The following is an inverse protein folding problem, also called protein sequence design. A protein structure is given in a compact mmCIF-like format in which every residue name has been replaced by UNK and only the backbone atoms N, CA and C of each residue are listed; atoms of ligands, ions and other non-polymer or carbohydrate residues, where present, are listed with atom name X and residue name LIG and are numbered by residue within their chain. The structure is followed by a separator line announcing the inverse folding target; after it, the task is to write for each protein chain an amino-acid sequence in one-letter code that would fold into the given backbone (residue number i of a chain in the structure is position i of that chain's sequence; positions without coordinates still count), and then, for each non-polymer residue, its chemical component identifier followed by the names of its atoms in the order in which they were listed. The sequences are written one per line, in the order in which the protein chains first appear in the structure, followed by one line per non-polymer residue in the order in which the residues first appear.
data_IF_830073900071
#
_entry.id   IF_830073900071
#
_cell.length_a   1.000
_cell.length_b   1.000
_cell.length_c   1.000
_cell.angle_alpha   90.00
_cell.angle_beta   90.00
_cell.angle_gamma   90.00
#
_symmetry.space_group_name_H-M   'P 1'
#
loop_
_entity.id
_entity.type
_entity.pdbx_description
1 polymer ?
#
# COMPACT_ATOMS: atom_id res chain seq x y z
N UNK A 1 -1.16 10.23 4.66
CA UNK A 1 -1.61 8.91 5.06
C UNK A 1 -2.99 8.72 5.16
N UNK A 2 -3.45 9.86 5.75
CA UNK A 2 -5.10 9.94 6.14
C UNK A 2 -5.99 10.29 5.13
N UNK A 3 -5.95 10.63 4.15
CA UNK A 3 -6.39 10.69 2.92
C UNK A 3 -6.39 9.34 2.44
N UNK A 4 -5.34 8.23 2.11
CA UNK A 4 -5.33 7.07 1.85
C UNK A 4 -6.21 6.25 2.58
N UNK A 5 -6.33 6.31 4.27
CA UNK A 5 -7.02 5.35 4.80
C UNK A 5 -8.65 5.97 4.56
N UNK A 6 -8.99 7.28 4.56
CA UNK A 6 -10.42 7.35 4.00
C UNK A 6 -10.75 7.10 3.08
N UNK A 7 -9.89 6.89 1.88
CA UNK A 7 -10.38 6.43 0.19
C UNK A 7 -10.25 4.67 0.63
N UNK A 8 -9.46 4.11 1.05
CA UNK A 8 -9.54 2.98 1.38
C UNK A 8 -10.89 2.21 2.19
N UNK A 9 -11.29 3.20 3.48
CA UNK A 9 -12.74 2.77 4.22
C UNK A 9 -13.60 2.90 3.37
N UNK A 10 -13.71 3.99 2.17
CA UNK A 10 -14.50 4.16 1.31
C UNK A 10 -15.13 3.48 0.15
N UNK A 11 -13.80 2.99 -0.14
CA UNK A 11 -14.18 1.89 -1.73
C UNK A 11 -14.50 0.87 -1.38
N UNK A 12 -13.67 0.02 0.11
CA UNK A 12 -13.93 -1.28 0.53
C UNK A 12 -15.19 -1.12 1.27
N UNK A 13 -16.15 -0.38 1.88
CA UNK A 13 -17.13 -0.45 1.95
C UNK A 13 -17.45 -1.16 3.60
N UNK A 14 -18.69 -1.53 3.65
CA UNK A 14 -18.93 -2.28 5.34
C UNK A 14 -18.55 -3.26 4.93
N UNK A 15 -18.84 -4.47 5.92
CA UNK A 15 -18.71 -5.53 6.29
C UNK A 15 -19.97 -6.61 5.25
N UNK A 16 -21.28 -6.20 5.04
CA UNK A 16 -22.14 -6.81 4.46
C UNK A 16 -21.99 -6.63 2.76
N UNK A 17 -21.64 -5.67 2.98
CA UNK A 17 -21.42 -5.15 0.71
C UNK A 17 -20.83 -5.98 0.11
N UNK A 18 -19.71 -6.54 0.56
CA UNK A 18 -19.04 -7.39 -0.24
C UNK A 18 -18.46 -8.53 0.03
N UNK A 19 -19.32 -9.66 0.55
CA UNK A 19 -19.69 -10.93 0.96
C UNK A 19 -18.53 -11.86 0.75
N UNK A 20 -18.33 -11.96 -0.23
CA UNK A 20 -17.29 -12.81 -0.94
C UNK A 20 -15.97 -12.68 -0.82
N UNK A 21 -15.52 -11.31 -0.92
CA UNK A 21 -14.16 -10.60 -1.02
C UNK A 21 -14.10 -10.45 0.68
N UNK A 22 -14.72 -10.89 1.91
CA UNK A 22 -14.45 -10.44 3.08
C UNK A 22 -13.05 -10.46 4.00
N UNK A 23 -12.46 -11.67 3.67
CA UNK A 23 -10.98 -12.12 3.60
C UNK A 23 -9.84 -10.92 2.84
N UNK A 24 -9.98 -10.66 1.32
CA UNK A 24 -9.15 -9.47 1.02
C UNK A 24 -9.83 -8.27 1.81
N UNK A 25 -10.79 -8.03 1.82
CA UNK A 25 -11.01 -6.67 2.73
C UNK A 25 -10.40 -6.23 4.44
N UNK A 26 -10.65 -7.44 4.96
CA UNK A 26 -10.18 -7.63 6.49
C UNK A 26 -8.48 -7.26 6.38
N UNK A 27 -7.74 -8.00 5.33
CA UNK A 27 -6.24 -7.87 5.28
C UNK A 27 -5.97 -6.67 4.53
N UNK A 28 -6.55 -6.02 3.76
CA UNK A 28 -6.48 -4.63 3.75
C UNK A 28 -6.61 -3.93 4.62
N UNK A 29 -7.99 -3.78 5.59
CA UNK A 29 -8.19 -3.17 7.09
C UNK A 29 -6.92 -2.97 8.08
N UNK A 30 -5.98 -4.55 7.69
CA UNK A 30 -5.05 -4.41 8.65
C UNK A 30 -4.04 -3.69 8.46
N UNK A 31 -3.82 -3.22 7.26
CA UNK A 31 -2.91 -2.69 6.34
C UNK A 31 -3.17 -0.98 7.41
N UNK A 32 -4.46 -0.54 6.91
CA UNK A 32 -5.19 0.56 7.62
C UNK A 32 -5.06 0.68 8.84
N UNK A 33 -4.71 -0.27 9.53
CA UNK A 33 -4.65 -0.10 11.19
C UNK A 33 -3.21 0.15 11.60
N UNK A 34 -2.31 -0.48 10.88
CA UNK A 34 -0.97 -0.35 11.04
C UNK A 34 -0.54 1.27 10.40
N UNK A 35 -1.25 1.77 9.27
CA UNK A 35 -1.44 3.18 9.17
C UNK A 35 -1.33 4.19 9.83
N UNK A 36 -3.08 3.52 10.92
CA UNK A 36 -2.83 4.76 11.61
C UNK A 36 -2.20 4.85 12.65
N UNK A 37 -1.96 3.37 13.64
CA UNK A 37 -1.08 3.22 14.65
C UNK A 37 0.39 4.31 14.22
N UNK A 38 0.74 4.30 13.05
CA UNK A 38 1.99 5.35 13.14
C UNK A 38 1.21 6.66 12.87
N UNK A 39 0.45 7.13 12.65
CA UNK A 39 0.28 8.08 12.43
C UNK A 39 -0.01 9.33 13.80
N UNK A 40 -0.43 8.19 14.79
CA UNK A 40 -0.50 8.30 16.45
C UNK A 40 0.74 7.85 16.92
N UNK A 41 1.43 8.34 16.51
CA UNK A 41 3.34 7.72 17.03
C UNK A 41 3.39 6.02 18.13
N UNK A 42 2.68 5.17 17.34
CA UNK A 42 2.59 3.88 17.84
C UNK A 42 3.51 3.15 17.29
N UNK A 43 4.35 3.62 16.47
CA UNK A 43 4.93 3.00 15.27
C UNK A 43 6.55 3.76 15.35
N UNK A 44 7.65 3.31 14.43
CA UNK A 44 8.64 4.28 14.57
C UNK A 44 8.31 5.56 13.67
N UNK A 45 8.85 6.79 14.22
CA UNK A 45 9.63 7.85 13.70
C UNK A 45 10.66 8.26 13.11
N UNK A 46 10.76 8.61 12.55
CA UNK A 46 12.13 9.17 11.80
C UNK A 46 12.70 10.69 11.55
N UNK A 47 13.25 10.89 11.75
CA UNK A 47 13.80 12.56 11.83
C UNK A 47 14.38 12.78 10.68
N UNK A 48 14.36 12.95 9.57
CA UNK A 48 15.16 13.12 8.10
C UNK A 48 15.53 14.68 7.98
N UNK A 49 16.74 14.91 8.01
CA UNK A 49 17.00 16.66 7.27
C UNK A 49 16.30 16.95 6.00
N UNK A 50 15.85 18.03 6.38
CA UNK A 50 14.88 18.77 4.90
C UNK A 50 15.62 19.69 4.12
N UNK A 51 17.29 19.44 4.50
CA UNK A 51 18.57 20.77 3.97
C UNK A 51 18.26 22.15 4.50
N UNK A 52 17.57 23.06 5.25
CA UNK A 52 17.31 23.74 6.34
C UNK A 52 18.60 23.76 7.04
N UNK A 53 19.46 24.80 6.51
CA UNK A 53 20.92 25.21 7.43
C UNK A 53 20.60 26.64 8.16
N UNK A 54 21.47 27.18 9.12
CA UNK A 54 21.55 28.27 9.47
C UNK A 54 21.63 29.14 8.82
N UNK A 55 22.26 28.82 7.38
CA UNK A 55 23.00 30.16 6.33
C UNK A 55 21.14 30.41 6.12
N UNK A 56 20.41 29.84 5.27
CA UNK A 56 18.96 29.77 4.59
C UNK A 56 18.27 30.22 5.56
N UNK A 57 18.32 29.62 6.87
CA UNK A 57 17.25 30.46 8.01
C UNK A 57 17.31 32.02 8.57
N UNK A 58 18.76 32.40 8.19
CA UNK A 58 18.99 33.77 8.22
C UNK A 58 18.73 34.98 6.73
N UNK A 59 19.13 34.10 5.77
CA UNK A 59 18.47 34.76 4.51
C UNK A 59 17.40 34.85 4.25
N UNK A 60 16.53 33.91 4.32
CA UNK A 60 15.01 33.57 4.23
C UNK A 60 14.33 33.68 4.80
N UNK A 61 14.45 34.53 6.34
CA UNK A 61 13.97 34.36 7.44
C UNK A 61 12.40 33.27 7.72
N UNK A 62 13.29 32.40 7.69
CA UNK A 62 12.81 30.85 7.65
C UNK A 62 13.01 30.44 9.29
N UNK A 63 11.21 30.29 10.05
CA UNK A 63 11.01 29.74 11.10
C UNK A 63 10.65 28.32 10.46
N UNK A 64 11.46 27.36 10.42
CA UNK A 64 10.95 26.04 10.41
C UNK A 64 11.90 25.07 10.62
N UNK A 65 11.55 23.90 10.87
CA UNK A 65 12.32 22.62 11.77
C UNK A 65 12.90 22.38 10.71
N UNK A 66 14.54 21.88 11.09
CA UNK A 66 15.09 21.27 10.26
C UNK A 66 15.54 20.19 9.70
N UNK A 67 14.74 19.09 10.28
CA UNK A 67 13.64 18.02 10.10
C UNK A 67 12.40 17.42 9.70
N UNK A 68 12.04 17.25 9.26
CA UNK A 68 10.92 16.27 8.71
C UNK A 68 10.90 15.34 9.61
N UNK A 69 9.22 14.98 9.69
CA UNK A 69 9.21 13.98 10.42
C UNK A 69 8.22 12.77 9.44
N UNK A 70 8.85 11.88 9.59
CA UNK A 70 8.57 10.36 9.07
C UNK A 70 7.61 9.65 9.59
N UNK A 71 6.62 9.05 9.45
CA UNK A 71 6.01 7.54 10.09
C UNK A 71 6.94 6.45 9.38
N UNK A 72 7.36 5.14 10.11
CA UNK A 72 7.75 3.95 9.30
C UNK A 72 6.18 3.15 9.96
N UNK A 73 6.25 2.39 9.37
CA UNK A 73 5.23 0.96 8.82
C UNK A 73 6.11 0.19 8.20
N UNK A 74 6.62 -1.33 9.29
CA UNK A 74 7.10 -2.30 8.71
C UNK A 74 6.15 -3.14 7.86
N UNK A 75 5.79 -3.77 6.55
CA UNK A 75 4.98 -4.55 6.00
C UNK A 75 5.42 -5.67 5.21
N UNK A 76 4.79 -6.92 5.12
CA UNK A 76 5.60 -7.69 4.69
C UNK A 76 5.30 -7.61 2.94
N UNK A 77 6.23 -7.77 1.99
CA UNK A 77 6.32 -8.06 0.73
C UNK A 77 5.12 -8.42 -0.01
N UNK A 78 4.69 -9.91 0.34
CA UNK A 78 3.64 -10.68 0.10
C UNK A 78 2.35 -9.57 0.10
N UNK A 79 2.61 -9.22 1.59
CA UNK A 79 0.89 -8.21 1.86
C UNK A 79 1.22 -7.10 1.03
N UNK A 80 2.00 -6.32 1.06
CA UNK A 80 1.81 -5.08 0.27
C UNK A 80 1.49 -5.45 -1.46
N UNK A 81 1.83 -6.16 -1.89
CA UNK A 81 1.67 -6.75 -3.02
C UNK A 81 0.38 -7.09 -3.12
N UNK A 82 -0.29 -8.03 -2.13
CA UNK A 82 -1.63 -8.37 -2.22
C UNK A 82 -2.57 -7.54 -1.99
N UNK A 83 -1.92 -6.45 -1.55
CA UNK A 83 -3.55 -5.55 -1.14
C UNK A 83 -3.50 -3.90 -2.17
N UNK A 84 -2.26 -4.28 -2.78
CA UNK A 84 -2.13 -3.48 -4.19
C UNK A 84 -3.01 -3.93 -5.25
N UNK A 85 -2.98 -4.87 -5.16
CA UNK A 85 -3.75 -5.76 -6.78
C UNK A 85 -5.40 -6.02 -5.82
N UNK A 86 -5.60 -6.46 -5.30
CA UNK A 86 -6.55 -6.61 -4.57
C UNK A 86 -7.45 -5.08 -3.95
N UNK A 87 -6.81 -3.67 -4.12
CA UNK A 87 -7.84 -2.91 -4.19
C UNK A 87 -8.27 -2.77 -5.27
N UNK A 88 -8.07 -3.42 -6.72
CA UNK A 88 -8.31 -3.34 -7.87
C UNK A 88 -10.18 -3.84 -7.74
N UNK A 89 -10.35 -4.92 -6.88
CA UNK A 89 -10.91 -5.58 -7.43
C UNK A 89 -12.29 -4.48 -6.40
N UNK A 90 -12.00 -3.73 -5.57
CA UNK A 90 -12.68 -3.11 -4.70
C UNK A 90 -13.02 -1.89 -5.46
N UNK A 91 -11.94 -0.93 -6.26
CA UNK A 91 -12.23 0.19 -6.92
C UNK A 91 -13.30 -0.18 -8.01
N UNK A 92 -12.84 -1.36 -8.91
CA UNK A 92 -14.27 -1.99 -9.59
C UNK A 92 -15.29 -2.16 -9.24
N UNK A 93 -15.53 -2.72 -7.82
CA UNK A 93 -17.03 -3.20 -7.65
C UNK A 93 -17.61 -2.03 -6.76
N UNK A 94 -17.05 -0.46 -6.76
CA UNK A 94 -16.92 0.75 -5.98
C UNK A 94 -17.76 1.36 -6.95
N UNK A 95 -17.08 1.39 -8.14
CA UNK A 95 -17.54 2.13 -9.40
C UNK A 95 -18.48 1.45 -10.50
N UNK A 96 -18.88 0.22 -10.17
CA UNK A 96 -19.97 -0.23 -10.52
C UNK A 96 -21.46 -0.28 -9.77
N UNK A 97 -21.25 -0.05 -8.54
CA UNK A 97 -22.13 -0.41 -7.71
C UNK A 97 -22.65 1.17 -6.99
N UNK A 98 -21.51 1.97 -6.61
CA UNK A 98 -21.90 3.37 -6.00
C UNK A 98 -21.56 4.44 -6.79
N UNK A 99 -20.09 4.72 -7.35
CA UNK A 99 -19.73 5.82 -7.39
C UNK A 99 -18.73 5.63 -9.42
N UNK A 100 -19.54 5.69 -10.31
CA UNK A 100 -18.82 5.44 -11.25
C UNK A 100 -18.31 6.59 -12.03
N UNK A 101 -18.03 7.92 -11.04
CA UNK A 101 -17.23 8.73 -11.37
C UNK A 101 -15.69 8.86 -11.69
N UNK A 102 -15.23 9.09 -12.91
CA UNK A 102 -13.93 8.99 -13.22
C UNK A 102 -12.97 10.20 -12.52
N UNK A 103 -13.85 10.76 -11.94
CA UNK A 103 -12.76 12.29 -11.38
C UNK A 103 -13.41 11.51 -9.28
N UNK A 104 -13.43 10.27 -9.57
CA UNK A 104 -13.25 9.76 -7.57
C UNK A 104 -12.26 10.06 -6.73
N UNK A 105 -12.15 11.20 -5.96
CA UNK A 105 -10.75 11.12 -5.38
C UNK A 105 -10.51 10.13 -4.61
N UNK A 106 -10.91 9.09 -3.98
CA UNK A 106 -10.90 7.84 -3.34
C UNK A 106 -10.37 7.11 -4.15
N UNK A 107 -10.40 6.99 -5.54
CA UNK A 107 -10.15 5.93 -6.47
C UNK A 107 -8.91 6.84 -6.55
N UNK A 108 -8.47 7.69 -7.23
CA UNK A 108 -7.26 8.24 -7.43
C UNK A 108 -6.31 8.14 -6.73
N UNK A 109 -6.73 8.73 -5.36
CA UNK A 109 -5.94 8.73 -3.92
C UNK A 109 -5.42 6.72 -3.87
N UNK A 110 -6.06 6.01 -4.26
CA UNK A 110 -5.53 4.21 -4.39
C UNK A 110 -4.55 4.10 -5.06
N UNK A 111 -5.17 4.41 -6.21
CA UNK A 111 -4.15 4.32 -7.76
C UNK A 111 -2.94 4.99 -7.29
N UNK A 112 -3.11 5.93 -6.55
CA UNK A 112 -1.48 6.66 -5.90
C UNK A 112 -0.78 5.69 -4.98
N UNK A 113 -1.69 5.33 -4.24
CA UNK A 113 -0.52 4.18 -3.33
C UNK A 113 -0.07 2.92 -4.35
N UNK A 114 -1.08 2.57 -5.34
CA UNK A 114 -0.61 1.82 -6.16
C UNK A 114 0.48 2.11 -7.10
N UNK A 115 0.77 2.96 -7.67
CA UNK A 115 2.10 3.51 -8.45
C UNK A 115 3.27 3.69 -7.69
N UNK A 116 2.59 4.21 -6.46
CA UNK A 116 4.12 3.89 -5.26
C UNK A 116 4.61 2.87 -4.89
N UNK A 117 3.72 1.71 -4.85
CA UNK A 117 4.10 0.53 -4.65
C UNK A 117 4.52 0.04 -6.10
N UNK A 118 4.14 0.33 -6.99
CA UNK A 118 4.98 0.06 -8.29
C UNK A 118 6.54 0.48 -8.59
N UNK A 119 6.68 1.81 -8.75
CA UNK A 119 7.90 2.11 -8.55
C UNK A 119 8.58 1.75 -7.69
N UNK A 120 8.67 1.05 -6.20
CA UNK A 120 9.48 0.41 -5.39
C UNK A 120 9.73 -0.85 -5.90
N UNK A 121 8.56 -1.52 -6.74
CA UNK A 121 9.11 -3.44 -7.05
C UNK A 121 9.45 -2.91 -9.25
N UNK A 122 9.56 -1.71 -9.50
CA UNK A 122 10.52 -1.64 -10.68
C UNK A 122 11.51 -1.66 -10.18
N UNK A 123 11.78 -1.52 -9.08
CA UNK A 123 13.38 -0.94 -8.85
C UNK A 123 13.93 -2.39 -8.09
N UNK A 124 13.33 -3.36 -7.47
CA UNK A 124 13.68 -4.47 -6.89
C UNK A 124 13.11 -5.55 -8.12
N UNK A 125 12.74 -5.49 -9.13
CA UNK A 125 12.18 -6.87 -9.62
C UNK A 125 12.86 -6.93 -11.12
N UNK A 126 13.09 -7.93 -11.78
CA UNK A 126 13.45 -7.97 -12.54
C UNK A 126 12.36 -7.71 -13.94
N UNK A 127 12.90 -7.10 -15.32
CA UNK A 127 11.89 -6.50 -16.13
C UNK A 127 10.23 -7.51 -16.25
N UNK A 128 10.64 -8.74 -16.33
CA UNK A 128 9.72 -9.90 -16.49
C UNK A 128 8.50 -9.91 -15.47
N UNK A 129 9.24 -10.52 -14.40
CA UNK A 129 8.34 -10.13 -13.60
C UNK A 129 7.55 -9.22 -12.85
N UNK A 130 8.15 -7.82 -13.31
CA UNK A 130 7.52 -6.25 -12.68
C UNK A 130 6.03 -5.99 -14.23
N UNK A 131 6.45 -6.94 -15.20
CA UNK A 131 5.45 -6.50 -16.04
C UNK A 131 4.25 -7.07 -16.02
N UNK A 132 4.70 -8.69 -15.27
CA UNK A 132 3.55 -9.41 -14.82
C UNK A 132 2.67 -8.91 -13.12
N UNK A 133 3.27 -8.32 -12.67
CA UNK A 133 2.78 -7.40 -11.61
C UNK A 133 1.97 -6.44 -12.24
N UNK A 134 2.09 -5.47 -13.17
CA UNK A 134 1.50 -4.45 -14.22
C UNK A 134 0.49 -5.08 -15.04
N UNK A 135 0.43 -6.31 -15.27
CA UNK A 135 -0.71 -6.93 -15.73
C UNK A 135 -1.88 -7.59 -14.91
N UNK A 136 -1.36 -7.67 -13.55
CA UNK A 136 -1.92 -7.80 -11.98
C UNK A 136 -3.11 -6.56 -12.09
N UNK A 137 -2.12 -5.48 -11.68
CA UNK A 137 -2.85 -4.16 -11.45
C UNK A 137 -3.58 -3.95 -12.73
N UNK A 138 -3.97 -4.30 -13.94
CA UNK A 138 -4.59 -3.86 -14.84
C UNK A 138 -5.60 -4.42 -15.27
N UNK A 139 -5.63 -5.65 -14.54
CA UNK A 139 -6.63 -7.01 -14.57
C UNK A 139 -8.18 -6.27 -14.28
N UNK A 140 -8.70 -6.82 -14.84
CA UNK A 140 -10.33 -6.34 -15.11
C UNK A 140 -11.48 -7.52 -14.38
N UNK A 141 -10.38 -8.97 -14.00
CA UNK A 141 -11.12 -10.15 -13.17
C UNK A 141 -10.62 -9.91 -12.09
N UNK A 142 -11.68 -10.49 -11.14
CA UNK A 142 -11.59 -10.67 -10.00
C UNK A 142 -10.00 -11.66 -10.09
N UNK A 143 -9.38 -11.47 -8.98
CA UNK A 143 -8.67 -12.02 -8.65
C UNK A 143 -8.23 -13.23 -7.49
N UNK A 144 -9.05 -12.00 -6.33
CA UNK A 144 -9.40 -12.72 -5.08
C UNK A 144 -10.39 -13.31 -4.55
N UNK A 145 -10.44 -14.37 -5.13
CA UNK A 145 -11.66 -15.53 -4.11
C UNK A 145 -11.15 -16.04 -2.90
N UNK A 146 -12.25 -16.74 -2.17
CA UNK A 146 -11.99 -16.95 -1.01
C UNK A 146 -10.54 -17.54 -0.29
N UNK A 147 -9.53 -18.15 -1.34
CA UNK A 147 -8.76 -18.83 -1.10
C UNK A 147 -7.46 -18.55 -1.61
N UNK A 148 -7.33 -17.11 -1.60
CA UNK A 148 -6.42 -16.38 -2.09
C UNK A 148 -5.77 -15.38 -0.93
N UNK A 149 -6.44 -15.44 0.07
CA UNK A 149 -6.11 -14.75 1.50
C UNK A 149 -5.49 -16.18 2.16
N UNK A 150 -5.26 -16.89 1.98
CA UNK A 150 -4.93 -18.27 2.89
C UNK A 150 -3.76 -18.69 2.23
N UNK A 151 -3.54 -17.95 0.85
CA UNK A 151 -2.30 -18.02 0.34
C UNK A 151 -1.06 -17.02 0.69
N UNK A 152 -1.69 -16.11 0.85
CA UNK A 152 -0.87 -15.09 1.10
C UNK A 152 -0.01 -15.18 2.51
N UNK A 153 -0.75 -15.64 3.31
CA UNK A 153 -0.34 -16.40 4.91
C UNK A 153 0.39 -17.24 4.19
N UNK A 154 0.51 -17.82 3.92
CA UNK A 154 1.76 -19.20 3.53
C UNK A 154 3.08 -18.38 2.91
N UNK A 155 2.66 -17.16 1.75
CA UNK A 155 3.89 -16.71 1.32
C UNK A 155 4.49 -15.62 2.31
N UNK A 156 3.74 -15.16 2.94
CA UNK A 156 4.19 -14.36 4.49
C UNK A 156 4.88 -14.99 5.71
N UNK A 157 4.53 -16.75 5.86
CA UNK A 157 5.40 -17.58 6.85
C UNK A 157 6.64 -17.88 6.07
N UNK A 158 6.97 -18.30 4.96
CA UNK A 158 7.97 -18.10 3.44
C UNK A 158 8.74 -17.25 4.05
N UNK A 159 8.44 -15.95 3.36
CA UNK A 159 8.95 -14.80 3.67
C UNK A 159 9.79 -14.62 4.50
N UNK A 160 9.32 -14.95 5.70
CA UNK A 160 10.02 -14.40 6.97
C UNK A 160 10.97 -15.84 7.79
N UNK A 161 10.91 -16.67 6.23
CA UNK A 161 12.10 -18.02 7.04
C UNK A 161 13.15 -17.65 6.43
N UNK A 162 12.80 -16.14 5.43
CA UNK A 162 14.57 -15.83 4.49
C UNK A 162 15.21 -15.23 5.19
N UNK A 163 16.43 -14.99 5.53
CA UNK A 163 17.69 -14.34 5.61
C UNK A 163 17.26 -13.10 4.62
N UNK A 164 17.79 -11.78 4.98
CA UNK A 164 17.50 -10.12 4.55
C UNK A 164 18.06 -10.44 2.82
N UNK A 165 19.34 -11.30 2.84
CA UNK A 165 19.64 -11.29 1.35
C UNK A 165 18.68 -12.31 0.35
N UNK A 166 18.51 -13.61 0.99
CA UNK A 166 17.50 -14.48 0.71
C UNK A 166 16.19 -13.62 0.16
N UNK A 167 15.87 -12.95 0.83
CA UNK A 167 14.07 -11.97 0.86
C UNK A 167 14.70 -11.27 -0.18
N UNK A 168 15.43 -10.36 -0.99
CA UNK A 168 16.01 -9.51 -1.91
C UNK A 168 16.12 -10.35 -3.16
N UNK A 169 16.73 -12.05 -2.67
CA UNK A 169 16.78 -12.55 -4.02
C UNK A 169 14.97 -13.29 -4.71
N UNK A 170 14.58 -13.36 -3.92
CA UNK A 170 13.34 -14.26 -4.21
C UNK A 170 12.28 -13.84 -4.18
N UNK A 171 12.00 -11.71 -4.40
CA UNK A 171 10.87 -10.94 -4.27
C UNK A 171 10.17 -11.50 -5.60
N UNK A 172 10.85 -11.83 -6.84
CA UNK A 172 9.92 -12.00 -7.86
C UNK A 172 9.22 -13.49 -7.93
N UNK A 173 9.58 -13.92 -6.86
CA UNK A 173 8.79 -15.39 -7.10
C UNK A 173 7.20 -15.32 -5.83
N UNK A 174 6.70 -14.11 -5.06
CA UNK A 174 5.95 -13.76 -4.29
C UNK A 174 4.85 -12.83 -5.36
#
# INVERSE_FOLDING_TARGET
IDALLRSIYGVTGDENRYFDFQGARNRILHLCLELRNALKGERNIEFITNGIHKGLEKEKAILAPKKNVYYSVEILMPEIIFTATALNDFIRLHQEMIDPSLWNISVATIRQFQGAVAEILEDLLEEEHYLVFLQMLHSKQALFFRYATQYVDILNLEYLKLSQQERKNKIASY
#
